data_IF_320970503277
#
_entry.id   IF_320970503277
#
_cell.length_a   1.000
_cell.length_b   1.000
_cell.length_c   1.000
_cell.angle_alpha   90.00
_cell.angle_beta   90.00
_cell.angle_gamma   90.00
#
_symmetry.space_group_name_H-M   'P 1'
#
loop_
_entity.id
_entity.type
_entity.pdbx_description
1 polymer ?
#
# COMPACT_ATOMS: atom_id res chain seq x y z
N UNK A 1 6.22 11.01 -23.66
CA UNK A 1 6.67 10.69 -22.42
C UNK A 1 6.02 9.24 -21.55
N UNK A 2 4.71 9.16 -22.39
CA UNK A 2 3.57 7.50 -22.09
C UNK A 2 5.10 6.61 -22.73
N UNK A 3 5.35 6.80 -23.68
CA UNK A 3 6.46 5.97 -24.25
C UNK A 3 7.86 5.75 -23.74
N UNK A 4 8.10 6.99 -23.27
CA UNK A 4 9.73 6.68 -22.19
C UNK A 4 9.48 6.11 -20.76
N UNK A 5 8.09 6.60 -20.11
CA UNK A 5 7.44 5.95 -18.90
C UNK A 5 7.52 4.18 -19.14
N UNK A 6 7.16 3.70 -20.44
CA UNK A 6 6.74 2.36 -20.79
C UNK A 6 8.64 1.89 -21.14
N UNK A 7 9.09 2.29 -21.49
CA UNK A 7 10.67 1.96 -22.04
C UNK A 7 11.40 2.21 -20.38
N UNK A 8 10.93 3.06 -19.76
CA UNK A 8 12.07 3.04 -18.68
C UNK A 8 11.39 1.42 -17.78
N UNK A 9 9.91 1.43 -17.53
CA UNK A 9 9.70 0.55 -17.17
C UNK A 9 9.85 -0.81 -17.35
N UNK A 10 10.46 -1.30 -18.90
CA UNK A 10 10.47 -2.47 -19.83
C UNK A 10 12.07 -2.67 -19.05
N UNK A 11 12.93 -1.03 -19.22
CA UNK A 11 14.57 -1.98 -18.68
C UNK A 11 15.04 -2.26 -17.37
N UNK A 12 13.56 -1.79 -16.73
CA UNK A 12 13.61 -1.89 -15.09
C UNK A 12 13.25 -3.50 -14.88
N UNK A 13 12.52 -3.35 -15.47
CA UNK A 13 12.00 -5.50 -15.23
C UNK A 13 12.81 -6.17 -15.97
N UNK A 14 13.64 -5.72 -16.92
CA UNK A 14 14.53 -6.92 -17.55
C UNK A 14 16.16 -6.65 -16.78
N UNK A 15 16.27 -5.27 -16.44
CA UNK A 15 17.39 -5.38 -15.00
C UNK A 15 16.62 -5.79 -13.65
N UNK A 16 15.67 -6.25 -13.53
CA UNK A 16 15.12 -6.98 -12.08
C UNK A 16 15.16 -8.55 -12.42
N UNK A 17 14.66 -8.80 -13.76
CA UNK A 17 14.89 -10.15 -14.18
C UNK A 17 16.22 -10.69 -14.20
N UNK A 18 16.66 -10.18 -14.80
CA UNK A 18 18.80 -10.33 -14.70
C UNK A 18 19.18 -10.06 -13.75
N UNK A 19 19.04 -9.04 -12.70
CA UNK A 19 19.70 -9.56 -10.84
C UNK A 19 19.10 -10.91 -10.46
N UNK A 20 17.66 -11.07 -11.06
CA UNK A 20 16.90 -12.43 -9.71
C UNK A 20 17.88 -13.84 -10.74
N UNK A 21 17.82 -13.31 -12.41
CA UNK A 21 18.63 -14.80 -12.79
C UNK A 21 19.70 -14.77 -12.43
N UNK A 22 20.88 -13.81 -12.16
CA UNK A 22 22.06 -13.56 -11.80
C UNK A 22 22.32 -14.46 -10.50
N UNK A 23 21.44 -14.09 -9.35
CA UNK A 23 21.38 -14.19 -8.08
C UNK A 23 20.88 -15.56 -8.13
N UNK A 24 19.85 -16.43 -8.84
CA UNK A 24 19.45 -17.58 -8.97
C UNK A 24 20.75 -18.49 -9.43
N UNK A 25 21.41 -18.24 -10.21
CA UNK A 25 22.88 -18.83 -11.10
C UNK A 25 23.86 -19.09 -9.73
N UNK A 26 23.73 -18.15 -8.55
CA UNK A 26 25.14 -17.81 -7.41
C UNK A 26 24.69 -18.89 -6.76
N UNK A 27 23.80 -18.99 -6.65
CA UNK A 27 22.75 -19.60 -5.51
C UNK A 27 22.11 -21.10 -5.68
N UNK A 28 22.26 -21.87 -5.97
CA UNK A 28 21.81 -23.56 -6.66
C UNK A 28 21.36 -24.01 -5.76
N UNK A 29 21.88 -23.74 -4.49
CA UNK A 29 21.91 -24.67 -3.02
C UNK A 29 20.73 -24.78 -2.22
N UNK A 30 20.23 -26.04 -2.17
CA UNK A 30 19.10 -26.20 -1.60
C UNK A 30 19.17 -25.98 0.26
N UNK A 31 18.34 -25.07 0.55
CA UNK A 31 18.50 -25.78 1.91
C UNK A 31 16.82 -25.65 2.96
N UNK A 32 17.02 -26.26 4.15
CA UNK A 32 15.96 -26.67 4.54
C UNK A 32 15.39 -25.44 5.83
N UNK A 33 14.30 -25.04 5.72
CA UNK A 33 13.72 -24.18 6.05
C UNK A 33 12.81 -24.62 7.45
N UNK A 34 13.39 -24.06 8.52
CA UNK A 34 12.39 -24.42 10.21
C UNK A 34 11.21 -23.60 9.48
N UNK A 35 10.04 -23.31 9.61
CA UNK A 35 9.28 -22.28 10.19
C UNK A 35 8.77 -22.41 11.67
N UNK A 36 9.10 -23.03 12.86
CA UNK A 36 8.67 -23.59 13.61
C UNK A 36 7.43 -24.38 14.05
N UNK A 37 6.15 -24.52 13.21
CA UNK A 37 5.21 -25.61 13.22
C UNK A 37 5.58 -26.29 11.88
N UNK A 38 6.55 -26.41 11.54
CA UNK A 38 6.66 -27.17 9.68
C UNK A 38 8.19 -27.16 9.79
N UNK A 39 8.96 -27.78 8.72
CA UNK A 39 10.27 -28.11 8.34
C UNK A 39 10.03 -28.57 6.69
N UNK A 40 10.42 -27.90 6.08
CA UNK A 40 10.38 -27.86 4.59
C UNK A 40 11.68 -27.95 3.81
N UNK A 41 11.59 -29.23 3.54
CA UNK A 41 13.25 -29.40 2.99
C UNK A 41 13.87 -28.98 1.55
N UNK A 42 15.05 -29.25 1.05
CA UNK A 42 14.90 -29.30 -0.61
C UNK A 42 14.21 -27.71 -1.24
N UNK A 43 14.34 -26.70 -0.56
CA UNK A 43 14.17 -24.98 -0.61
C UNK A 43 15.05 -24.57 -1.33
N UNK A 44 15.14 -24.29 -2.76
CA UNK A 44 15.77 -23.56 -3.54
C UNK A 44 16.12 -22.06 -2.64
N UNK A 45 17.32 -21.63 -2.59
CA UNK A 45 17.76 -20.43 -1.61
C UNK A 45 16.92 -19.14 -2.71
N UNK A 46 16.80 -19.25 -3.67
CA UNK A 46 15.96 -17.87 -4.48
C UNK A 46 14.56 -17.98 -4.23
N UNK A 47 14.25 -18.92 -4.54
CA UNK A 47 12.44 -19.32 -3.97
C UNK A 47 12.05 -18.80 -2.60
N UNK A 48 13.20 -19.13 -1.96
CA UNK A 48 12.63 -18.89 -0.56
C UNK A 48 13.00 -17.25 -0.37
N UNK A 49 13.83 -16.65 -0.79
CA UNK A 49 14.02 -14.81 -0.90
C UNK A 49 12.90 -14.06 -1.43
N UNK A 50 12.50 -14.95 -2.85
CA UNK A 50 11.25 -14.20 -3.20
C UNK A 50 10.20 -14.38 -2.91
N UNK A 51 9.92 -15.58 -2.07
CA UNK A 51 8.66 -15.62 -1.28
C UNK A 51 8.88 -14.91 -0.24
N UNK A 52 10.18 -14.47 1.04
CA UNK A 52 10.45 -13.77 1.80
C UNK A 52 9.87 -12.14 1.81
N UNK A 53 10.67 -11.52 -0.03
CA UNK A 53 9.98 -10.41 -0.33
C UNK A 53 8.71 -10.40 -1.02
N UNK A 54 8.34 -11.09 -1.24
CA UNK A 54 6.62 -10.99 -1.71
C UNK A 54 5.77 -10.94 -0.13
N UNK A 55 6.25 -11.85 0.55
CA UNK A 55 4.98 -11.76 1.85
C UNK A 55 5.85 -10.08 2.57
N UNK A 56 6.58 -9.91 2.16
CA UNK A 56 6.75 -8.42 2.85
C UNK A 56 5.78 -7.54 1.91
N UNK A 57 6.07 -7.29 0.81
CA UNK A 57 5.47 -6.90 0.23
C UNK A 57 3.66 -7.14 0.02
N UNK A 58 3.61 -7.61 0.76
CA UNK A 58 1.98 -7.94 0.76
C UNK A 58 1.31 -7.18 1.80
N UNK A 59 2.50 -7.73 2.95
CA UNK A 59 2.45 -6.99 3.95
C UNK A 59 1.96 -5.13 3.97
N UNK A 60 3.17 -4.92 3.33
CA UNK A 60 3.59 -3.13 2.86
C UNK A 60 2.32 -3.01 2.03
N UNK A 61 1.55 -3.80 1.42
CA UNK A 61 0.34 -3.15 0.71
C UNK A 61 -0.82 -2.95 1.49
N UNK A 62 -0.95 -4.13 2.18
CA UNK A 62 -2.17 -3.81 3.23
C UNK A 62 -2.20 -2.93 4.42
N UNK A 63 -0.68 -2.62 4.77
CA UNK A 63 -0.59 -1.83 5.70
C UNK A 63 -0.98 -0.28 5.21
N UNK A 64 -0.24 0.17 3.87
CA UNK A 64 -0.91 1.12 3.06
C UNK A 64 -2.57 1.25 2.92
N UNK A 65 -2.98 0.32 2.89
CA UNK A 65 -4.14 -0.39 2.19
C UNK A 65 -4.81 0.94 3.23
N UNK A 66 -4.70 -0.07 4.56
CA UNK A 66 -5.53 0.09 5.77
C UNK A 66 -5.04 1.76 5.98
N UNK A 67 -3.87 2.50 5.71
CA UNK A 67 -4.05 3.89 6.31
C UNK A 67 -4.77 4.90 4.90
N UNK A 68 -5.25 4.48 3.51
CA UNK A 68 -5.37 4.85 2.92
C UNK A 68 -7.05 4.73 3.27
N UNK A 69 -7.63 3.79 3.46
CA UNK A 69 -8.97 3.41 4.14
C UNK A 69 -9.14 4.47 5.59
N UNK A 70 -8.12 4.45 6.27
CA UNK A 70 -8.39 5.57 7.75
C UNK A 70 -8.44 6.70 7.13
N UNK A 71 -7.43 7.04 6.45
CA UNK A 71 -7.41 8.48 5.78
C UNK A 71 -9.19 9.03 4.83
N UNK A 72 -9.65 8.15 4.18
CA UNK A 72 -10.46 8.20 3.21
C UNK A 72 -11.99 8.21 4.37
N UNK A 73 -12.28 7.45 5.58
CA UNK A 73 -13.29 7.47 6.62
C UNK A 73 -13.44 8.98 7.06
N UNK A 74 -11.93 9.34 8.13
CA UNK A 74 -11.57 10.74 8.46
C UNK A 74 -12.16 11.93 7.14
N UNK A 75 -11.35 11.57 6.40
CA UNK A 75 -12.22 12.65 5.04
C UNK A 75 -13.41 12.61 4.79
N UNK A 76 -14.73 11.77 4.87
CA UNK A 76 -15.90 11.58 4.73
C UNK A 76 -16.07 12.05 5.98
N UNK A 77 -15.92 12.01 7.42
CA UNK A 77 -16.57 12.46 8.33
C UNK A 77 -16.24 13.56 8.46
N UNK A 78 -15.04 14.75 8.13
CA UNK A 78 -14.84 15.67 7.91
C UNK A 78 -15.07 16.71 7.01
N UNK A 79 -15.97 16.40 6.09
CA UNK A 79 -16.91 16.75 5.39
C UNK A 79 -18.13 16.59 5.78
N UNK A 80 -18.75 15.93 6.46
CA UNK A 80 -19.76 15.84 7.05
C UNK A 80 -20.11 16.78 8.39
N UNK A 81 -19.11 16.98 8.96
CA UNK A 81 -19.06 17.53 10.44
C UNK A 81 -19.13 19.62 9.82
N UNK A 82 -18.32 19.61 9.01
CA UNK A 82 -18.37 20.65 7.94
C UNK A 82 -19.45 21.17 7.50
N UNK A 83 -20.26 20.54 6.81
CA UNK A 83 -21.48 20.46 6.25
C UNK A 83 -22.49 20.98 7.04
N UNK A 84 -22.55 19.93 8.38
CA UNK A 84 -23.09 20.61 9.45
C UNK A 84 -23.35 22.00 10.36
N UNK A 85 -21.38 22.45 10.13
CA UNK A 85 -21.71 23.94 11.10
C UNK A 85 -21.90 24.52 10.08
N UNK A 86 -21.91 24.51 8.76
CA UNK A 86 -21.88 25.76 7.18
C UNK A 86 -23.54 25.48 7.53
N UNK A 87 -24.69 24.25 7.96
CA UNK A 87 -26.00 24.87 7.93
C UNK A 87 -26.61 25.23 9.15
N UNK A 88 -25.86 25.11 10.56
CA UNK A 88 -25.72 25.74 11.89
C UNK A 88 -25.93 27.05 11.52
N UNK A 89 -24.27 28.02 11.03
CA UNK A 89 -24.20 29.24 11.00
C UNK A 89 -24.79 29.68 10.04
N UNK A 90 -25.33 28.97 8.78
CA UNK A 90 -26.50 29.55 7.97
C UNK A 90 -28.39 29.75 8.30
N UNK A 91 -28.05 28.74 9.63
CA UNK A 91 -29.43 28.92 10.23
C UNK A 91 -29.99 30.31 10.81
N UNK A 92 -28.23 30.02 12.00
CA UNK A 92 -28.25 31.55 13.17
C UNK A 92 -28.55 32.85 11.82
N UNK A 93 -27.46 32.76 10.99
CA UNK A 93 -27.79 33.81 10.11
C UNK A 93 -29.14 34.21 9.73
N UNK A 94 -30.04 33.45 9.15
CA UNK A 94 -31.35 33.38 9.06
C UNK A 94 -32.71 33.90 9.67
N UNK A 95 -32.49 33.94 11.17
CA UNK A 95 -32.84 34.38 12.28
C UNK A 95 -33.25 35.40 12.26
N UNK A 96 -34.22 35.94 11.85
CA UNK A 96 -34.79 37.51 11.85
C UNK A 96 -34.59 38.06 13.05
N UNK A 97 -34.00 39.50 13.08
CA UNK A 97 -33.87 40.27 14.52
C UNK A 97 -34.91 40.42 14.79
N UNK A 98 -35.27 39.99 15.83
CA UNK A 98 -36.53 40.18 16.46
C UNK A 98 -36.43 39.70 18.09
N UNK A 99 -36.31 40.63 19.24
CA UNK A 99 -36.67 42.63 19.09
C UNK A 99 -35.85 42.80 19.82
N UNK A 100 -35.49 44.24 19.70
CA UNK A 100 -34.47 45.30 20.30
C UNK A 100 -35.47 46.59 19.98
N UNK A 101 -36.97 46.89 20.32
CA UNK A 101 -37.66 47.53 20.44
C UNK A 101 -38.17 47.66 21.89
#
# INVERSE_FOLDING_TARGET
MVTVRKAALAIALLLAVLIAAVFAYNNPEQIAIDVGFARIEGVPVPVAFVVCLAIGWVFGLASAGFAVLRMSRERRRLRRELKLAEAEVKSLRSLPLHDAD
#
